data_IF_343558041174
#
_entry.id   IF_343558041174
#
_cell.length_a   1.000
_cell.length_b   1.000
_cell.length_c   1.000
_cell.angle_alpha   90.00
_cell.angle_beta   90.00
_cell.angle_gamma   90.00
#
_symmetry.space_group_name_H-M   'P 1'
#
loop_
_entity.id
_entity.type
_entity.pdbx_description
1 polymer ?
#
# COMPACT_ATOMS: atom_id res chain seq x y z
N UNK A 1 -9.72 -43.81 18.96
CA UNK A 1 -9.78 -43.53 17.29
C UNK A 1 -9.39 -44.48 16.71
N UNK A 2 -10.17 -44.74 15.63
CA UNK A 2 -9.53 -45.76 14.84
C UNK A 2 -8.21 -45.53 13.86
N UNK A 3 -7.38 -46.07 14.22
CA UNK A 3 -5.62 -45.84 13.88
C UNK A 3 -5.90 -45.86 12.07
N UNK A 4 -7.16 -46.35 11.58
CA UNK A 4 -7.22 -46.85 10.06
C UNK A 4 -8.41 -45.86 9.26
N UNK A 5 -9.11 -45.12 10.43
CA UNK A 5 -9.94 -43.76 9.88
C UNK A 5 -9.31 -42.70 9.78
N UNK A 6 -7.56 -42.35 10.82
CA UNK A 6 -7.46 -41.38 10.80
C UNK A 6 -6.21 -41.61 9.74
N UNK A 7 -5.80 -42.64 8.93
CA UNK A 7 -5.09 -42.85 7.93
C UNK A 7 -5.83 -42.41 6.54
N UNK A 8 -7.04 -42.51 6.50
CA UNK A 8 -7.95 -42.66 5.20
C UNK A 8 -8.10 -41.00 4.98
N UNK A 9 -8.48 -40.19 5.92
CA UNK A 9 -8.08 -38.67 6.20
C UNK A 9 -7.27 -37.96 5.27
N UNK A 10 -6.51 -38.46 5.90
CA UNK A 10 -4.75 -37.95 5.03
C UNK A 10 -4.80 -38.18 3.95
N UNK A 11 -5.20 -39.07 3.37
CA UNK A 11 -5.48 -39.48 1.69
C UNK A 11 -6.47 -38.73 1.12
N UNK A 12 -7.01 -38.59 1.40
CA UNK A 12 -8.52 -37.38 1.13
C UNK A 12 -7.23 -36.26 0.66
N UNK A 13 -6.67 -35.61 1.71
CA UNK A 13 -6.38 -34.79 1.45
C UNK A 13 -6.63 -33.48 2.01
N UNK A 14 -6.28 -32.04 1.59
CA UNK A 14 -6.35 -30.97 1.96
C UNK A 14 -7.47 -29.74 1.11
N UNK A 15 -8.07 -29.20 1.19
CA UNK A 15 -8.50 -28.05 0.27
C UNK A 15 -7.84 -26.86 0.93
N UNK A 16 -7.11 -25.81 -0.03
CA UNK A 16 -6.06 -24.59 0.08
C UNK A 16 -6.85 -23.28 -0.54
N UNK A 17 -7.12 -21.77 0.15
CA UNK A 17 -7.21 -21.09 -0.65
C UNK A 17 -6.31 -19.90 0.07
N UNK A 18 -5.95 -19.34 -1.03
CA UNK A 18 -5.05 -17.86 -0.17
C UNK A 18 -5.82 -17.11 0.55
N UNK A 19 -5.34 -16.66 1.63
CA UNK A 19 -5.67 -15.79 2.71
C UNK A 19 -6.02 -14.62 2.67
N UNK A 20 -5.87 -14.37 1.29
CA UNK A 20 -5.97 -12.99 0.50
C UNK A 20 -7.45 -13.06 0.19
N UNK A 21 -7.75 -14.25 -0.43
CA UNK A 21 -8.89 -14.81 -1.24
C UNK A 21 -10.23 -14.18 -0.06
N UNK A 22 -9.58 -14.98 1.29
CA UNK A 22 -10.38 -15.38 2.82
C UNK A 22 -10.78 -13.52 2.81
N UNK A 23 -9.76 -13.03 2.98
CA UNK A 23 -9.49 -11.79 3.48
C UNK A 23 -10.60 -10.66 2.69
N UNK A 24 -11.09 -10.90 0.77
CA UNK A 24 -11.40 -9.71 0.13
C UNK A 24 -12.40 -10.55 -0.73
N UNK A 25 -12.83 -11.95 -0.64
CA UNK A 25 -14.27 -12.32 -1.23
C UNK A 25 -15.48 -11.50 -1.42
N UNK A 26 -15.73 -11.33 0.03
CA UNK A 26 -16.45 -10.09 0.05
C UNK A 26 -16.41 -8.95 -1.22
N UNK A 27 -15.44 -8.17 -0.86
CA UNK A 27 -14.60 -6.86 -1.76
C UNK A 27 -14.96 -7.44 -3.41
N UNK A 28 -14.67 -8.31 -3.46
CA UNK A 28 -14.94 -8.87 -4.62
C UNK A 28 -16.28 -9.35 -5.08
N UNK A 29 -17.34 -8.81 -4.70
CA UNK A 29 -18.45 -9.39 -4.62
C UNK A 29 -18.89 -10.76 -4.67
N UNK A 30 -18.50 -11.47 -3.63
CA UNK A 30 -18.58 -12.89 -4.09
C UNK A 30 -19.54 -12.88 -2.43
N UNK A 31 -20.28 -13.71 -2.33
CA UNK A 31 -20.74 -14.06 -1.00
C UNK A 31 -20.10 -15.47 -0.58
N UNK A 32 -20.88 -15.99 0.70
CA UNK A 32 -20.34 -17.09 0.65
C UNK A 32 -20.89 -18.61 0.40
N UNK A 33 -21.97 -18.57 0.23
CA UNK A 33 -22.77 -19.45 -0.99
C UNK A 33 -21.37 -19.76 -2.27
N UNK A 34 -21.37 -19.32 -2.80
CA UNK A 34 -20.64 -18.31 -3.86
C UNK A 34 -18.76 -18.99 -3.55
N UNK A 35 -18.47 -18.79 -2.27
CA UNK A 35 -17.26 -19.39 -1.74
C UNK A 35 -16.91 -20.54 -1.67
N UNK A 36 -17.91 -20.99 -1.07
CA UNK A 36 -17.66 -22.56 -0.69
C UNK A 36 -17.79 -23.04 -1.67
N UNK A 37 -19.06 -23.01 -3.30
CA UNK A 37 -18.92 -23.59 -4.28
C UNK A 37 -17.36 -23.57 -5.00
N UNK A 38 -16.54 -22.54 -4.67
CA UNK A 38 -15.23 -22.53 -5.09
C UNK A 38 -14.25 -23.16 -4.31
N UNK A 39 -14.70 -24.01 -3.19
CA UNK A 39 -13.72 -24.70 -2.07
C UNK A 39 -14.36 -26.16 -2.68
N UNK A 40 -15.45 -26.51 -2.55
CA UNK A 40 -16.07 -27.09 -3.91
C UNK A 40 -15.06 -28.07 -4.81
N UNK A 41 -15.00 -26.81 -6.13
CA UNK A 41 -14.05 -27.02 -7.23
C UNK A 41 -12.95 -27.40 -6.86
N UNK A 42 -12.08 -26.54 -5.95
CA UNK A 42 -11.02 -26.92 -5.38
C UNK A 42 -10.53 -28.21 -4.75
N UNK A 43 -12.12 -28.47 -3.93
CA UNK A 43 -11.62 -30.24 -3.52
C UNK A 43 -11.73 -31.18 -4.89
N UNK A 44 -12.49 -30.90 -5.61
CA UNK A 44 -12.66 -32.09 -6.84
C UNK A 44 -11.29 -32.21 -7.99
N UNK A 45 -11.21 -30.84 -7.59
CA UNK A 45 -9.55 -30.64 -8.40
C UNK A 45 -8.38 -31.47 -7.93
N UNK A 46 -8.40 -30.90 -6.52
CA UNK A 46 -7.69 -31.86 -5.83
C UNK A 46 -7.64 -33.61 -5.80
N UNK A 47 -8.96 -33.98 -5.40
CA UNK A 47 -8.97 -35.37 -6.08
C UNK A 47 -9.16 -35.73 -7.33
N UNK A 48 -8.28 -34.61 -8.50
CA UNK A 48 -8.09 -35.42 -9.40
C UNK A 48 -9.56 -35.49 -10.62
N UNK A 49 -10.73 -34.81 -10.53
CA UNK A 49 -11.53 -34.34 -11.28
C UNK A 49 -11.73 -32.84 -11.43
N UNK A 50 -10.93 -31.76 -12.36
CA UNK A 50 -11.00 -30.68 -12.80
C UNK A 50 -12.22 -30.21 -13.20
N UNK A 51 -12.95 -31.13 -13.33
CA UNK A 51 -14.61 -30.31 -14.00
C UNK A 51 -15.94 -31.34 -13.86
N UNK A 52 -16.10 -31.16 -12.37
CA UNK A 52 -17.27 -31.77 -11.87
C UNK A 52 -18.34 -31.39 -12.50
N UNK A 53 -19.57 -32.12 -12.59
CA UNK A 53 -20.35 -31.81 -12.91
C UNK A 53 -21.44 -31.25 -12.20
N UNK A 54 -22.54 -31.05 -12.53
CA UNK A 54 -23.66 -30.03 -11.51
C UNK A 54 -23.55 -30.56 -10.78
N UNK A 55 -24.81 -31.79 -10.52
CA UNK A 55 -24.99 -33.08 -9.81
C UNK A 55 -23.89 -33.34 -8.61
N UNK A 56 -22.35 -33.50 -9.41
CA UNK A 56 -21.42 -33.75 -8.18
C UNK A 56 -21.58 -32.58 -6.94
N UNK A 57 -21.21 -31.36 -8.00
CA UNK A 57 -20.98 -29.97 -6.50
C UNK A 57 -22.40 -30.10 -5.79
N UNK A 58 -23.79 -30.62 -6.38
CA UNK A 58 -25.15 -30.45 -5.46
C UNK A 58 -24.80 -31.46 -4.47
N UNK A 59 -24.59 -32.34 -4.67
CA UNK A 59 -24.10 -33.52 -3.80
C UNK A 59 -23.37 -33.11 -2.13
N UNK A 60 -22.60 -32.28 -2.51
CA UNK A 60 -21.82 -31.69 -1.29
C UNK A 60 -21.71 -30.70 -1.33
N UNK A 61 -23.22 -30.04 -1.39
CA UNK A 61 -24.00 -28.71 -1.08
C UNK A 61 -25.46 -28.56 -0.48
N UNK A 62 -25.77 -27.64 0.39
CA UNK A 62 -27.34 -27.72 1.07
C UNK A 62 -27.99 -27.33 -0.47
N UNK A 63 -27.34 -27.65 -1.36
CA UNK A 63 -28.34 -26.35 -2.36
C UNK A 63 -28.62 -27.46 -3.84
N UNK A 64 -30.04 -27.65 -4.33
CA UNK A 64 -30.29 -28.36 -4.82
C UNK A 64 -29.11 -27.83 -6.26
N UNK A 65 -29.00 -29.10 -7.45
CA UNK A 65 -28.68 -28.82 -8.66
C UNK A 65 -29.02 -27.11 -9.54
N UNK A 66 -30.27 -26.72 -9.65
CA UNK A 66 -30.70 -25.64 -10.12
C UNK A 66 -29.88 -24.83 -9.65
N UNK A 67 -30.06 -24.53 -8.21
CA UNK A 67 -29.10 -23.64 -7.49
C UNK A 67 -27.55 -23.85 -7.42
N UNK A 68 -26.79 -24.53 -7.73
CA UNK A 68 -25.53 -24.62 -7.89
C UNK A 68 -25.54 -23.96 -9.66
N UNK A 69 -26.41 -24.59 -10.67
CA UNK A 69 -25.54 -24.41 -12.09
C UNK A 69 -26.28 -22.58 -11.94
N UNK A 70 -27.05 -21.86 -11.20
CA UNK A 70 -27.40 -20.38 -11.27
C UNK A 70 -25.96 -19.87 -10.22
N UNK A 71 -25.54 -20.61 -9.58
CA UNK A 71 -24.02 -19.97 -8.78
C UNK A 71 -23.02 -20.15 -10.04
N UNK A 72 -22.75 -21.24 -10.21
CA UNK A 72 -21.48 -21.51 -11.39
C UNK A 72 -22.07 -20.39 -12.42
N UNK A 73 -23.27 -19.74 -12.99
CA UNK A 73 -23.34 -18.90 -14.13
C UNK A 73 -23.24 -17.64 -13.41
N UNK A 74 -23.26 -17.20 -12.33
CA UNK A 74 -22.93 -16.09 -11.29
C UNK A 74 -21.67 -15.97 -11.57
N UNK A 75 -21.03 -16.77 -11.44
CA UNK A 75 -19.57 -17.22 -10.75
C UNK A 75 -18.54 -16.31 -12.38
N UNK A 76 -19.33 -16.82 -13.41
CA UNK A 76 -19.16 -17.07 -15.15
C UNK A 76 -19.17 -15.45 -15.22
N UNK A 77 -20.49 -14.63 -14.81
CA UNK A 77 -20.77 -13.06 -15.23
C UNK A 77 -20.10 -12.50 -14.10
N UNK A 78 -19.97 -12.59 -13.00
CA UNK A 78 -18.57 -12.30 -12.17
C UNK A 78 -17.49 -12.13 -12.77
N UNK A 79 -17.10 -13.05 -13.54
CA UNK A 79 -15.33 -13.15 -14.24
C UNK A 79 -14.42 -13.45 -13.38
N UNK A 80 -15.20 -14.24 -12.22
CA UNK A 80 -14.55 -15.23 -11.14
C UNK A 80 -14.09 -16.50 -11.55
N UNK A 81 -14.42 -17.55 -12.67
CA UNK A 81 -14.73 -18.87 -12.64
C UNK A 81 -14.72 -18.48 -14.45
N UNK A 82 -13.76 -19.27 -15.25
CA UNK A 82 -14.12 -19.63 -16.33
C UNK A 82 -13.90 -21.56 -16.30
N UNK A 83 -13.86 -21.61 -17.28
CA UNK A 83 -13.55 -22.77 -18.46
C UNK A 83 -11.83 -22.64 -19.24
N UNK A 84 -11.37 -23.53 -18.82
CA UNK A 84 -10.17 -24.11 -19.92
C UNK A 84 -10.29 -25.12 -20.25
N UNK A 85 -9.44 -25.24 -22.13
CA UNK A 85 -9.29 -26.33 -22.76
C UNK A 85 -8.33 -26.25 -22.60
N UNK A 86 -7.69 -27.34 -22.67
CA UNK A 86 -6.48 -28.54 -23.23
C UNK A 86 -6.75 -28.93 -24.34
N UNK A 87 -5.79 -29.28 -25.01
CA UNK A 87 -5.46 -30.48 -26.19
C UNK A 87 -4.34 -30.84 -26.55
N UNK A 88 -3.13 -30.95 -25.37
CA UNK A 88 -2.19 -31.80 -25.54
C UNK A 88 -1.67 -32.88 -25.54
N UNK A 89 -2.98 -33.78 -25.59
CA UNK A 89 -2.95 -35.52 -25.89
C UNK A 89 -4.15 -35.88 -26.57
N UNK A 90 -4.54 -34.66 -27.45
CA UNK A 90 -5.13 -35.50 -28.75
C UNK A 90 -6.83 -35.55 -28.02
N UNK A 91 -6.59 -35.51 -26.93
CA UNK A 91 -8.38 -35.56 -26.32
C UNK A 91 -8.31 -33.40 -25.40
N UNK A 92 -9.46 -33.71 -26.06
CA UNK A 92 -9.94 -32.37 -25.27
C UNK A 92 -10.37 -32.50 -23.90
N UNK A 93 -9.51 -31.47 -23.34
CA UNK A 93 -10.22 -31.51 -21.74
C UNK A 93 -10.77 -30.13 -20.82
N UNK A 94 -11.73 -30.08 -20.21
CA UNK A 94 -12.30 -28.98 -19.98
C UNK A 94 -11.88 -29.47 -18.12
N UNK A 95 -11.41 -28.00 -18.07
CA UNK A 95 -11.22 -27.84 -16.32
C UNK A 95 -11.63 -26.79 -15.99
N UNK A 96 -12.30 -26.01 -14.09
CA UNK A 96 -12.25 -24.95 -14.36
C UNK A 96 -11.39 -24.59 -13.52
N UNK A 97 -11.20 -22.87 -14.29
CA UNK A 97 -9.85 -21.83 -13.72
C UNK A 97 -10.33 -20.74 -13.01
N UNK A 98 -9.63 -20.62 -11.54
CA UNK A 98 -9.65 -19.22 -11.23
C UNK A 98 -8.80 -18.02 -11.84
N UNK A 99 -8.41 -18.52 -12.68
CA UNK A 99 -7.14 -17.05 -13.34
C UNK A 99 -8.39 -15.83 -13.03
N UNK A 100 -9.60 -15.78 -13.59
CA UNK A 100 -10.40 -14.28 -13.25
C UNK A 100 -10.14 -13.83 -12.24
N UNK A 101 -10.31 -14.61 -10.94
CA UNK A 101 -10.61 -14.54 -9.96
C UNK A 101 -9.30 -13.62 -9.08
N UNK A 102 -8.37 -14.18 -9.59
CA UNK A 102 -6.44 -13.56 -9.19
C UNK A 102 -6.18 -12.27 -9.82
N UNK A 103 -6.78 -12.38 -11.46
CA UNK A 103 -6.71 -11.16 -11.35
C UNK A 103 -7.47 -10.02 -10.99
N UNK A 104 -8.85 -10.00 -10.79
CA UNK A 104 -9.72 -8.82 -9.87
C UNK A 104 -9.06 -8.72 -8.75
N UNK A 105 -8.17 -9.75 -7.91
CA UNK A 105 -7.92 -9.84 -6.26
C UNK A 105 -6.14 -8.79 -6.95
N UNK A 106 -5.79 -9.40 -7.79
CA UNK A 106 -4.39 -8.09 -7.94
C UNK A 106 -4.78 -6.68 -8.38
N UNK A 107 -5.93 -6.54 -9.36
CA UNK A 107 -6.22 -4.88 -9.51
C UNK A 107 -7.03 -4.66 -8.31
N UNK A 108 -7.68 -5.49 -7.10
CA UNK A 108 -8.18 -4.76 -6.07
C UNK A 108 -7.28 -4.45 -5.27
N UNK A 109 -6.03 -4.84 -4.89
CA UNK A 109 -4.78 -4.79 -4.09
C UNK A 109 -3.87 -3.41 -4.68
N UNK A 110 -3.99 -3.76 -6.07
CA UNK A 110 -3.29 -2.49 -6.31
C UNK A 110 -4.13 -0.94 -6.32
N UNK A 111 -5.28 -0.76 -6.48
CA UNK A 111 -6.21 0.10 -5.74
C UNK A 111 -6.15 0.53 -4.49
N UNK A 112 -6.24 -0.44 -3.53
CA UNK A 112 -6.03 -0.23 -2.22
C UNK A 112 -5.10 0.23 -2.46
N UNK A 113 -3.86 -0.09 -2.34
CA UNK A 113 -2.22 0.63 -2.54
C UNK A 113 -2.04 2.07 -2.82
N UNK A 114 -3.01 2.15 -3.67
CA UNK A 114 -2.66 3.41 -4.52
C UNK A 114 -3.75 4.28 -3.57
N UNK A 115 -5.00 4.36 -3.14
CA UNK A 115 -5.79 4.84 -2.15
C UNK A 115 -5.19 5.62 -0.52
N UNK A 116 -4.60 3.68 0.00
CA UNK A 116 -4.08 4.32 0.95
C UNK A 116 -2.38 5.46 0.92
N UNK A 117 -2.29 4.89 -0.37
CA UNK A 117 -1.06 6.18 -0.36
C UNK A 117 -1.18 7.64 -0.93
N UNK A 118 -2.24 7.65 -1.21
CA UNK A 118 -2.84 8.98 -1.31
C UNK A 118 -3.47 9.62 0.07
N UNK A 119 -4.24 8.38 0.28
CA UNK A 119 -4.61 9.56 1.84
C UNK A 119 -3.28 9.19 3.03
N UNK A 120 -2.56 8.56 3.26
CA UNK A 120 -1.06 9.19 3.52
C UNK A 120 -0.81 10.37 3.14
N UNK A 121 -0.27 10.76 2.07
CA UNK A 121 0.15 11.54 1.41
C UNK A 121 -0.59 13.22 2.10
N UNK A 122 -1.71 12.68 1.56
CA UNK A 122 -2.62 14.20 2.25
C UNK A 122 -2.74 14.50 3.60
N UNK A 123 -2.64 13.23 4.49
CA UNK A 123 -2.37 13.81 5.75
C UNK A 123 -1.21 13.76 6.22
N UNK A 124 -0.07 13.56 5.15
CA UNK A 124 1.40 14.12 5.75
C UNK A 124 1.26 15.88 5.49
N UNK A 125 0.74 15.77 4.50
CA UNK A 125 0.74 17.53 3.90
C UNK A 125 -0.38 18.48 4.70
N UNK A 126 -1.27 17.69 5.45
CA UNK A 126 -1.86 18.71 6.44
C UNK A 126 -1.54 18.72 7.68
N UNK A 127 -0.88 17.44 7.85
CA UNK A 127 0.08 17.44 9.37
C UNK A 127 1.34 18.51 9.45
N UNK A 128 1.62 18.82 7.92
CA UNK A 128 3.09 19.50 7.95
C UNK A 128 2.39 21.34 8.02
N UNK A 129 1.13 21.94 7.14
CA UNK A 129 0.58 23.10 8.06
C UNK A 129 0.44 23.22 9.26
N UNK A 130 -0.16 21.96 9.76
CA UNK A 130 -0.50 22.36 11.37
C UNK A 130 0.58 22.50 12.13
N UNK A 131 1.78 21.93 11.95
CA UNK A 131 2.88 21.65 12.07
C UNK A 131 3.59 22.90 12.55
N UNK A 132 3.55 23.79 11.40
CA UNK A 132 3.84 24.89 10.98
C UNK A 132 2.92 26.40 11.38
N UNK A 133 1.91 26.17 12.02
CA UNK A 133 0.62 26.89 12.56
C UNK A 133 1.03 26.70 14.13
N UNK A 134 1.68 25.77 14.72
CA UNK A 134 1.98 25.54 15.98
C UNK A 134 3.01 26.10 16.46
N UNK A 135 4.45 26.02 15.92
CA UNK A 135 6.09 26.33 15.88
C UNK A 135 5.35 27.98 15.65
N UNK A 136 5.06 28.96 15.13
CA UNK A 136 4.44 29.84 14.81
C UNK A 136 3.65 30.98 15.65
N UNK A 137 2.60 29.64 16.48
CA UNK A 137 1.31 30.51 17.32
C UNK A 137 0.66 30.90 16.98
N UNK A 138 0.37 30.55 15.70
CA UNK A 138 -0.99 31.50 14.76
C UNK A 138 -1.06 30.63 13.47
N UNK A 139 -2.34 31.10 13.27
CA UNK A 139 -2.19 30.35 11.60
C UNK A 139 -1.93 31.21 10.57
N UNK A 140 -1.91 30.20 9.71
CA UNK A 140 -0.84 30.51 8.39
C UNK A 140 -1.38 31.37 7.90
N UNK A 141 -1.00 32.67 6.99
CA UNK A 141 -1.69 33.69 5.87
C UNK A 141 -1.22 33.17 4.68
N UNK A 142 -2.59 33.57 3.79
CA UNK A 142 -2.77 32.99 2.52
C UNK A 142 -1.28 32.53 1.65
N UNK A 143 -0.64 33.37 2.18
CA UNK A 143 1.13 33.55 1.20
C UNK A 143 2.12 32.88 1.73
N UNK A 144 2.38 32.06 3.11
CA UNK A 144 2.53 31.60 4.06
C UNK A 144 1.71 29.82 3.62
N UNK A 145 0.94 29.82 3.14
CA UNK A 145 0.28 28.48 2.60
C UNK A 145 1.14 28.00 1.30
N UNK A 146 0.82 28.94 0.80
CA UNK A 146 1.05 29.09 -0.60
C UNK A 146 2.48 28.81 -0.91
N UNK A 147 3.55 29.19 -0.22
CA UNK A 147 4.58 28.52 0.06
C UNK A 147 5.29 27.51 0.38
N UNK A 148 4.24 27.05 1.48
CA UNK A 148 4.12 25.62 2.38
C UNK A 148 3.89 24.75 0.64
N UNK A 149 2.58 24.88 -0.01
CA UNK A 149 2.37 24.56 -1.15
C UNK A 149 3.11 24.07 -2.80
N UNK A 150 4.25 25.41 -2.43
CA UNK A 150 4.85 25.48 -3.73
C UNK A 150 6.11 24.32 -2.99
N UNK A 151 6.50 24.39 -1.97
CA UNK A 151 7.78 23.67 -1.82
C UNK A 151 6.99 21.72 -1.56
N UNK A 152 5.92 21.33 -1.76
CA UNK A 152 5.20 19.98 -1.72
C UNK A 152 4.95 20.03 -3.12
N UNK A 153 4.20 21.01 -3.93
CA UNK A 153 3.63 20.53 -5.37
C UNK A 153 5.04 21.06 -6.21
N UNK A 154 5.61 22.15 -6.12
CA UNK A 154 6.35 22.59 -7.13
C UNK A 154 7.73 22.28 -7.10
N UNK A 155 8.48 22.07 -5.79
CA UNK A 155 9.51 21.92 -5.79
C UNK A 155 9.92 20.13 -5.64
N UNK A 156 8.89 19.47 -5.39
CA UNK A 156 8.35 18.24 -5.26
C UNK A 156 9.43 17.70 -3.58
N UNK A 157 9.59 18.57 -2.31
CA UNK A 157 9.62 18.08 -1.11
C UNK A 157 9.06 16.85 -0.68
N UNK A 158 9.61 16.11 -0.26
CA UNK A 158 8.73 15.34 0.55
C UNK A 158 8.18 15.79 2.16
N UNK A 159 6.98 15.26 2.50
CA UNK A 159 6.53 16.35 3.37
C UNK A 159 7.41 16.35 4.89
N UNK A 160 7.87 15.06 5.25
CA UNK A 160 8.97 14.67 6.34
C UNK A 160 10.04 16.07 6.11
N UNK A 161 10.96 15.59 4.77
CA UNK A 161 12.15 17.38 4.43
C UNK A 161 11.45 18.84 5.23
N UNK A 162 10.33 18.98 4.53
CA UNK A 162 10.14 20.10 4.68
C UNK A 162 9.49 20.35 6.45
N UNK A 163 9.14 19.38 7.78
CA UNK A 163 9.43 19.05 8.87
C UNK A 163 10.52 19.19 9.32
N UNK A 164 11.50 18.29 8.95
CA UNK A 164 12.64 18.99 9.08
C UNK A 164 13.40 19.93 9.08
N UNK A 165 12.96 20.67 7.88
CA UNK A 165 13.44 21.94 8.13
C UNK A 165 12.99 22.83 8.72
N UNK A 166 11.71 22.84 9.00
CA UNK A 166 10.78 23.38 10.19
C UNK A 166 11.68 23.68 11.42
N UNK A 167 12.30 22.59 11.67
CA UNK A 167 12.65 22.16 13.08
C UNK A 167 14.19 23.02 12.93
N UNK A 168 14.73 22.70 11.99
CA UNK A 168 16.03 23.52 11.85
C UNK A 168 16.04 25.10 12.25
N UNK A 169 14.89 25.78 11.40
CA UNK A 169 14.63 26.94 11.53
C UNK A 169 14.12 27.28 13.17
N UNK A 170 13.15 25.94 13.57
CA UNK A 170 13.16 26.50 15.44
C UNK A 170 14.71 26.42 16.47
N UNK A 171 15.24 25.74 15.85
CA UNK A 171 16.20 25.22 16.81
C UNK A 171 17.12 26.11 16.29
N UNK A 172 17.56 26.77 15.09
CA UNK A 172 18.44 28.07 15.14
C UNK A 172 17.69 29.41 15.52
N UNK A 173 16.63 29.35 15.95
CA UNK A 173 16.31 30.34 16.39
C UNK A 173 15.88 31.53 15.36
N UNK A 174 15.69 31.01 13.85
CA UNK A 174 15.13 31.80 13.01
C UNK A 174 13.63 31.38 12.38
N UNK A 175 13.11 31.27 13.35
CA UNK A 175 11.43 30.94 12.79
C UNK A 175 11.09 31.53 11.72
N UNK A 176 11.47 31.93 9.96
CA UNK A 176 10.92 32.35 8.94
C UNK A 176 10.42 31.85 7.72
N UNK A 177 9.98 31.99 6.88
CA UNK A 177 10.19 31.00 5.53
C UNK A 177 10.88 30.99 4.53
N UNK A 178 11.07 32.58 4.98
CA UNK A 178 12.56 32.76 4.06
C UNK A 178 13.69 32.02 4.20
N UNK A 179 14.06 31.32 5.84
CA UNK A 179 15.33 30.76 6.21
C UNK A 179 14.79 29.44 5.85
N UNK A 180 13.70 28.97 5.97
CA UNK A 180 13.14 27.79 5.85
C UNK A 180 13.02 27.11 4.20
N UNK A 181 12.98 28.08 3.03
CA UNK A 181 13.44 28.28 1.82
C UNK A 181 14.48 27.66 1.50
N UNK A 182 15.58 28.70 2.31
CA UNK A 182 17.19 28.09 2.13
C UNK A 182 17.74 27.14 2.38
N UNK A 183 16.97 26.47 3.77
CA UNK A 183 17.53 25.06 4.23
C UNK A 183 17.25 24.36 2.93
N UNK A 184 15.81 24.39 2.54
CA UNK A 184 15.10 23.32 1.72
C UNK A 184 15.74 23.21 0.10
N UNK A 185 16.47 24.10 -0.32
CA UNK A 185 17.23 24.87 -1.48
C UNK A 185 18.42 24.34 -1.29
N UNK A 186 19.10 24.42 -0.12
CA UNK A 186 20.61 23.92 -0.03
C UNK A 186 20.53 22.54 0.15
N UNK A 187 19.36 22.01 0.82
CA UNK A 187 19.22 20.45 0.36
C UNK A 187 18.98 19.74 -0.97
N UNK A 188 17.96 20.81 -1.28
CA UNK A 188 17.94 20.22 -3.29
C UNK A 188 19.40 20.15 -4.08
N UNK A 189 19.99 21.24 -3.30
CA UNK A 189 21.01 21.57 -4.41
C UNK A 189 22.22 20.04 -3.90
N UNK A 190 22.77 19.56 -3.11
CA UNK A 190 23.42 18.76 -1.83
C UNK A 190 22.53 17.57 -2.34
N UNK A 191 21.70 17.05 -3.06
CA UNK A 191 20.45 15.50 -3.57
C UNK A 191 20.31 15.53 -2.11
N UNK A 192 19.86 15.72 -1.32
CA UNK A 192 19.01 15.54 0.40
C UNK A 192 17.84 15.32 0.04
N UNK A 193 17.75 13.16 0.10
CA UNK A 193 16.27 13.27 0.40
C UNK A 193 15.63 12.16 1.09
N UNK A 194 16.65 12.14 2.18
CA UNK A 194 15.77 10.97 3.52
C UNK A 194 15.99 12.34 4.98
N UNK A 195 15.31 11.68 6.01
CA UNK A 195 15.16 12.48 7.14
C UNK A 195 17.02 12.65 7.75
N UNK A 196 17.10 11.52 7.36
CA UNK A 196 18.68 11.23 8.35
C UNK A 196 20.08 11.95 7.14
N UNK A 197 19.52 11.85 5.79
CA UNK A 197 20.35 13.22 5.14
C UNK A 197 20.14 14.64 5.67
N UNK A 198 18.95 14.83 5.92
CA UNK A 198 18.68 16.64 6.50
C UNK A 198 19.21 16.86 7.47
N UNK A 199 19.34 15.76 8.29
CA UNK A 199 19.45 16.15 9.86
C UNK A 199 21.33 15.72 9.91
N UNK A 200 21.96 15.13 8.73
CA UNK A 200 23.21 14.97 8.69
C UNK A 200 23.75 16.51 8.23
N UNK A 201 23.28 16.66 6.75
CA UNK A 201 23.63 18.03 6.50
C UNK A 201 23.20 19.25 7.35
N UNK A 202 22.19 19.30 8.36
CA UNK A 202 21.78 20.13 9.02
C UNK A 202 22.72 20.33 10.28
N UNK A 203 23.40 19.51 10.62
CA UNK A 203 24.53 19.28 11.75
C UNK A 203 25.92 20.16 11.09
N UNK A 204 26.34 19.39 9.69
CA UNK A 204 27.07 20.39 8.98
C UNK A 204 27.12 21.63 9.14
N UNK A 205 26.02 21.95 8.43
CA UNK A 205 26.10 23.98 8.40
C UNK A 205 26.11 24.12 9.69
N UNK A 206 26.04 23.95 10.54
CA UNK A 206 26.02 24.19 12.14
C UNK A 206 27.22 24.32 12.65
N UNK A 207 28.11 23.16 12.36
CA UNK A 207 29.37 23.22 12.53
C UNK A 207 30.26 24.30 11.89
N UNK A 208 29.92 24.61 10.23
CA UNK A 208 30.84 25.57 9.63
C UNK A 208 30.58 26.87 10.11
N UNK A 209 29.22 26.90 10.49
CA UNK A 209 28.90 28.44 10.71
C UNK A 209 29.49 28.88 11.81
N UNK A 210 29.84 28.22 12.71
CA UNK A 210 30.47 28.38 13.90
C UNK A 210 32.13 29.23 13.94
N UNK A 211 32.68 28.64 12.43
CA UNK A 211 34.11 29.19 12.58
C UNK A 211 34.40 30.48 11.71
N UNK A 212 33.11 31.38 11.49
CA UNK A 212 33.39 32.32 10.80
C UNK A 212 33.29 33.86 11.75
N UNK A 213 33.41 33.90 12.90
CA UNK A 213 33.08 35.03 14.43
C UNK A 213 34.63 34.34 15.32
N UNK A 214 35.89 35.16 14.59
CA UNK A 214 36.76 35.08 15.34
C UNK A 214 36.84 36.91 15.21
N UNK A 215 37.13 37.53 16.41
CA UNK A 215 36.92 38.91 15.93
C UNK A 215 38.62 39.62 16.11
N UNK A 216 38.91 40.63 15.28
CA UNK A 216 40.38 40.77 14.56
C UNK A 216 40.12 42.06 16.43
N UNK A 217 41.21 42.14 17.05
CA UNK A 217 41.54 43.40 17.91
C UNK A 217 41.92 44.13 17.41
N UNK A 218 41.23 45.77 17.69
CA UNK A 218 41.80 46.86 17.43
C UNK A 218 42.76 47.28 18.28
N UNK A 219 43.99 47.35 17.53
CA UNK A 219 45.11 48.02 18.21
C UNK A 219 45.16 49.56 17.79
N UNK A 220 44.32 50.32 18.65
CA UNK A 220 44.64 52.01 19.54
C UNK A 220 46.06 52.02 19.67
N UNK A 221 46.51 52.56 18.74
CA UNK A 221 48.28 53.28 19.09
C UNK A 221 47.84 54.62 20.50
N UNK A 222 48.19 54.19 21.35
CA UNK A 222 48.69 55.87 22.36
C UNK A 222 49.86 56.19 22.29
N UNK A 223 50.80 57.43 21.77
CA UNK A 223 51.75 57.88 22.13
C UNK A 223 53.04 57.40 22.41
#
# INVERSE_FOLDING_TARGET
MDQNLTRDWIIEGVVSLPQVVMRHYAALQMNETELVLILQIESFRTAGNPFPSMEELAERMTLGKENVMRLVETLFHKGILMIEQDQASGVLTERYSLAPLYHKLEAYLENEELRTQVQQDEENEIHVYRLFESEFGRPLSPIEAEMISGWLDQDRFAPALVREALKEAVIAQKKNFRYIDRILLNWKDKGVKTVEEAQRAAEEFHQHGRTGFSSTPNEIKKK
#
